data_IF_128427095213
#
_entry.id   IF_128427095213
#
_cell.length_a   1.000
_cell.length_b   1.000
_cell.length_c   1.000
_cell.angle_alpha   90.00
_cell.angle_beta   90.00
_cell.angle_gamma   90.00
#
_symmetry.space_group_name_H-M   'P 1'
#
loop_
_entity.id
_entity.type
_entity.pdbx_description
1 polymer ?
#
# COMPACT_ATOMS: atom_id res chain seq x y z
N UNK A 1 7.82 8.68 25.07
CA UNK A 1 6.62 7.70 23.94
C UNK A 1 5.54 7.35 25.09
N UNK A 2 4.25 7.90 24.80
CA UNK A 2 3.11 7.07 25.47
C UNK A 2 2.99 5.30 25.47
N UNK A 3 3.80 4.48 26.28
CA UNK A 3 4.09 3.21 26.00
C UNK A 3 3.01 2.65 25.14
N UNK A 4 1.72 2.65 25.80
CA UNK A 4 0.22 2.13 24.66
C UNK A 4 0.53 2.16 23.42
N UNK A 5 1.25 2.93 23.11
CA UNK A 5 1.09 3.90 21.54
C UNK A 5 1.97 2.40 20.62
N UNK A 6 2.72 1.54 21.53
CA UNK A 6 3.33 0.34 20.76
C UNK A 6 3.18 -0.84 20.89
N UNK A 7 1.95 -0.80 21.72
CA UNK A 7 0.85 -2.53 21.51
C UNK A 7 0.10 -2.36 20.32
N UNK A 8 0.17 -3.04 19.30
CA UNK A 8 -0.11 -3.69 18.24
C UNK A 8 -0.39 -5.02 18.01
N UNK A 9 -1.82 -5.34 17.20
CA UNK A 9 -2.01 -6.55 17.01
C UNK A 9 -1.61 -6.23 15.41
N UNK A 10 -1.29 -7.76 15.52
CA UNK A 10 -0.21 -8.34 13.96
C UNK A 10 -1.01 -10.11 14.31
N UNK A 11 -2.05 -10.31 13.18
CA UNK A 11 -2.16 -11.86 12.59
C UNK A 11 -2.68 -12.47 14.31
N UNK A 12 -3.25 -11.60 14.69
CA UNK A 12 -4.21 -12.35 15.87
C UNK A 12 -3.22 -12.30 17.56
N UNK A 13 -2.04 -11.64 17.31
CA UNK A 13 -1.32 -11.35 18.46
C UNK A 13 -1.20 -10.16 18.96
N UNK A 14 -0.70 -9.30 19.88
CA UNK A 14 -0.30 -8.26 20.38
C UNK A 14 0.97 -8.09 20.57
N UNK A 15 1.70 -7.35 19.50
CA UNK A 15 3.60 -7.43 19.88
C UNK A 15 4.00 -5.60 20.80
N UNK A 16 5.10 -5.62 20.92
CA UNK A 16 5.19 -4.15 21.04
C UNK A 16 6.29 -3.89 19.86
N UNK A 17 5.54 -2.94 19.29
CA UNK A 17 5.70 -2.80 17.37
C UNK A 17 6.10 -1.06 17.01
N UNK A 18 7.54 -1.17 16.55
CA UNK A 18 8.11 -0.16 16.16
C UNK A 18 8.12 0.09 14.27
N UNK A 19 7.57 0.95 14.05
CA UNK A 19 7.64 1.77 12.63
C UNK A 19 9.36 2.27 12.49
N UNK A 20 9.84 1.52 11.82
CA UNK A 20 11.23 1.95 11.86
C UNK A 20 11.33 2.19 9.86
N UNK A 21 11.26 3.55 9.66
CA UNK A 21 11.83 3.67 8.19
C UNK A 21 13.32 3.50 7.77
N UNK A 22 13.46 2.62 6.58
CA UNK A 22 14.79 2.34 5.77
C UNK A 22 14.79 3.48 5.01
N UNK A 23 13.66 4.04 3.64
CA UNK A 23 14.34 5.06 3.22
C UNK A 23 12.85 6.10 3.17
N UNK A 24 13.01 7.26 2.66
CA UNK A 24 11.95 7.91 2.73
C UNK A 24 11.64 8.56 1.04
N UNK A 25 10.87 8.42 -0.10
CA UNK A 25 10.58 9.12 -0.67
C UNK A 25 10.72 7.58 -1.77
N UNK A 26 9.71 7.71 -2.97
CA UNK A 26 9.33 6.54 -3.40
C UNK A 26 10.39 6.95 -5.20
N UNK A 27 11.19 5.53 -5.97
CA UNK A 27 11.81 5.82 -7.30
C UNK A 27 10.06 6.19 -8.64
N UNK A 28 8.91 5.74 -8.14
CA UNK A 28 7.79 5.73 -8.87
C UNK A 28 6.88 7.03 -9.10
N UNK A 29 6.05 7.13 -9.95
CA UNK A 29 5.94 8.17 -10.75
C UNK A 29 4.25 8.31 -10.73
N UNK A 30 3.79 7.40 -9.51
CA UNK A 30 2.14 6.98 -9.40
C UNK A 30 1.36 8.48 -9.44
N UNK A 31 0.33 8.78 -9.96
CA UNK A 31 -0.08 9.45 -10.45
C UNK A 31 -1.32 10.41 -9.29
N UNK A 32 -1.19 9.86 -8.02
CA UNK A 32 -2.37 9.40 -7.27
C UNK A 32 -1.42 10.02 -5.93
N UNK A 33 0.10 9.67 -6.25
CA UNK A 33 0.57 9.68 -4.92
C UNK A 33 1.18 11.11 -4.82
N UNK A 34 2.02 11.15 -3.56
CA UNK A 34 2.37 12.42 -2.89
C UNK A 34 3.90 12.44 -3.07
N UNK A 35 4.45 11.06 -3.12
CA UNK A 35 5.70 10.97 -3.27
C UNK A 35 6.52 11.53 -4.53
N UNK A 36 6.29 11.58 -6.01
CA UNK A 36 6.66 12.04 -6.92
C UNK A 36 6.72 13.85 -7.06
N UNK A 37 5.52 13.99 -6.02
CA UNK A 37 5.80 15.75 -6.36
C UNK A 37 6.39 16.32 -5.28
N UNK A 38 6.54 15.73 -3.89
CA UNK A 38 7.66 15.72 -3.52
C UNK A 38 9.40 15.66 -3.60
N UNK A 39 9.46 14.54 -4.48
CA UNK A 39 10.95 14.75 -5.08
C UNK A 39 10.93 15.91 -5.96
N UNK A 40 10.06 16.31 -6.66
CA UNK A 40 10.24 17.22 -7.38
C UNK A 40 9.98 18.74 -7.23
N UNK A 41 9.36 18.70 -5.91
CA UNK A 41 9.57 20.23 -5.28
C UNK A 41 10.88 20.02 -4.35
N UNK A 42 11.42 19.01 -3.96
CA UNK A 42 12.47 19.07 -3.36
C UNK A 42 13.51 18.75 -4.19
N UNK A 43 13.76 18.84 -5.15
CA UNK A 43 14.42 18.39 -6.56
C UNK A 43 14.83 20.43 -6.34
N UNK A 44 13.68 21.17 -7.18
CA UNK A 44 13.49 22.39 -7.53
C UNK A 44 14.28 23.24 -6.49
N UNK A 45 13.67 22.97 -5.25
CA UNK A 45 14.67 24.01 -4.10
C UNK A 45 15.95 23.64 -3.52
N UNK A 46 16.16 22.14 -3.21
CA UNK A 46 17.82 22.25 -3.07
C UNK A 46 18.61 21.15 -3.78
N UNK A 47 18.16 20.89 -5.30
CA UNK A 47 19.05 20.48 -6.02
C UNK A 47 19.25 18.45 -5.67
N UNK A 48 18.97 18.35 -4.40
CA UNK A 48 18.95 16.90 -3.86
C UNK A 48 17.84 15.90 -4.32
N UNK A 49 17.93 14.55 -3.42
CA UNK A 49 17.08 13.65 -4.18
C UNK A 49 16.15 13.90 -2.77
N UNK A 50 14.49 13.53 -2.82
CA UNK A 50 13.98 13.45 -2.01
C UNK A 50 13.90 11.81 -1.85
N UNK A 51 14.50 10.67 -2.64
CA UNK A 51 14.56 9.49 -2.41
C UNK A 51 15.84 9.50 -1.88
N UNK A 52 15.76 8.94 -0.57
CA UNK A 52 16.77 9.02 0.67
C UNK A 52 16.85 7.66 1.09
N UNK A 53 17.79 6.52 1.05
CA UNK A 53 17.91 5.70 2.07
C UNK A 53 19.14 6.18 3.11
N UNK A 54 18.13 5.06 4.17
CA UNK A 54 19.33 4.91 5.09
C UNK A 54 20.55 4.26 4.92
N UNK A 55 21.82 4.15 5.21
CA UNK A 55 22.50 3.17 5.68
C UNK A 55 22.24 2.13 6.16
N UNK A 56 22.49 0.79 5.97
CA UNK A 56 22.41 -0.64 6.52
C UNK A 56 22.63 -0.24 7.96
N UNK A 57 23.28 0.07 8.19
CA UNK A 57 24.79 0.25 10.08
C UNK A 57 23.58 1.18 10.36
N UNK A 58 22.95 2.42 10.06
CA UNK A 58 21.76 3.12 10.79
C UNK A 58 20.97 2.36 11.32
N UNK A 59 20.34 1.49 10.24
CA UNK A 59 19.03 1.14 10.02
C UNK A 59 19.29 -0.58 11.67
N UNK A 60 20.44 -0.92 11.64
CA UNK A 60 21.14 -1.46 12.62
C UNK A 60 20.91 -1.11 13.27
N UNK A 61 21.60 0.21 13.89
CA UNK A 61 21.84 0.78 15.14
C UNK A 61 20.43 1.53 16.03
N UNK A 62 19.26 1.78 15.01
CA UNK A 62 18.03 2.19 15.63
C UNK A 62 17.50 0.75 15.91
N UNK A 63 17.52 -0.47 15.13
CA UNK A 63 16.65 -1.46 15.46
C UNK A 63 17.16 -2.07 17.15
N UNK A 64 18.37 -1.90 17.13
CA UNK A 64 19.35 -3.18 18.25
C UNK A 64 19.14 -1.84 19.51
N UNK A 65 18.93 -0.25 19.28
CA UNK A 65 18.33 0.39 19.95
C UNK A 65 16.96 0.37 21.08
N UNK A 66 16.21 0.13 19.29
CA UNK A 66 14.53 -0.14 19.98
C UNK A 66 14.29 -1.71 20.49
N UNK A 67 15.20 -2.71 20.33
CA UNK A 67 15.02 -3.80 20.80
C UNK A 67 15.41 -4.06 22.24
N UNK A 68 16.39 -3.02 22.68
CA UNK A 68 17.44 -3.47 24.11
C UNK A 68 16.89 -2.26 24.78
N UNK A 69 16.51 -1.21 24.48
CA UNK A 69 15.73 -0.12 25.25
C UNK A 69 14.28 -0.31 25.69
N UNK A 70 13.46 -1.09 24.23
CA UNK A 70 12.60 -0.75 24.38
C UNK A 70 11.29 -2.06 24.47
N UNK A 71 12.47 -3.01 24.49
CA UNK A 71 12.22 -3.95 24.42
C UNK A 71 11.33 -4.63 22.81
N UNK A 72 11.58 -4.36 22.15
CA UNK A 72 10.98 -4.46 20.84
C UNK A 72 10.32 -6.00 20.18
N UNK A 73 9.44 -6.01 19.60
CA UNK A 73 9.33 -7.40 19.43
C UNK A 73 8.62 -8.04 17.85
N UNK A 74 8.28 -7.15 17.16
CA UNK A 74 8.07 -6.71 15.75
C UNK A 74 8.13 -5.36 15.26
N UNK A 75 8.80 -5.54 14.39
CA UNK A 75 9.09 -4.08 13.43
C UNK A 75 8.11 -4.35 12.26
N UNK A 76 7.70 -2.98 11.76
CA UNK A 76 6.61 -2.21 11.22
C UNK A 76 8.05 -1.37 9.85
N UNK A 77 8.55 -2.07 8.64
CA UNK A 77 8.76 -1.53 8.68
C UNK A 77 8.08 -0.24 7.26
N UNK A 78 8.43 1.44 7.65
CA UNK A 78 7.71 2.31 6.94
C UNK A 78 8.45 2.48 5.63
N UNK A 79 8.26 2.12 4.24
CA UNK A 79 9.11 2.73 2.83
C UNK A 79 7.87 3.00 2.18
N UNK A 80 8.15 3.63 1.43
CA UNK A 80 6.83 3.45 0.28
C UNK A 80 6.99 2.87 -0.74
N UNK A 81 8.18 1.82 -1.04
CA UNK A 81 8.17 0.81 -1.64
C UNK A 81 9.71 0.00 -0.88
N UNK A 82 9.19 -0.87 -0.25
CA UNK A 82 10.60 -1.65 0.29
C UNK A 82 11.65 -2.35 -0.52
N UNK A 83 11.13 -2.94 -1.03
CA UNK A 83 12.07 -3.35 -1.95
C UNK A 83 12.63 -2.27 -3.65
N UNK A 84 12.63 -1.18 -3.07
CA UNK A 84 13.14 -0.44 -4.11
C UNK A 84 14.97 -0.01 -3.62
N UNK A 85 15.28 -1.59 -3.30
CA UNK A 85 16.96 -1.38 -2.81
C UNK A 85 17.83 -2.17 -4.14
N UNK A 86 18.80 -1.86 -4.59
CA UNK A 86 19.49 -3.17 -5.44
C UNK A 86 19.62 -4.29 -4.92
N UNK A 87 20.42 -5.51 -5.36
CA UNK A 87 20.43 -6.26 -4.77
C UNK A 87 21.64 -6.66 -4.23
N UNK A 88 22.48 -5.68 -3.82
CA UNK A 88 23.62 -5.46 -2.70
C UNK A 88 23.17 -5.18 -1.53
N UNK A 89 22.08 -4.31 -1.70
CA UNK A 89 21.58 -3.70 -0.64
C UNK A 89 20.93 -4.75 0.26
N UNK A 90 20.18 -4.94 -0.40
CA UNK A 90 19.22 -6.16 -0.08
C UNK A 90 19.82 -7.22 0.77
N UNK A 91 20.90 -7.92 0.30
CA UNK A 91 21.79 -8.80 0.85
C UNK A 91 22.61 -8.28 1.76
N UNK A 92 23.08 -7.05 2.22
CA UNK A 92 23.58 -6.39 2.73
C UNK A 92 22.78 -6.10 4.63
N UNK A 93 21.28 -5.66 3.86
CA UNK A 93 20.32 -5.86 4.73
C UNK A 93 19.73 -7.05 5.27
N UNK A 94 20.01 -8.39 4.66
CA UNK A 94 19.32 -9.76 4.72
C UNK A 94 20.60 -9.76 6.07
N UNK A 95 21.81 -9.70 5.54
CA UNK A 95 22.82 -9.91 6.30
C UNK A 95 23.21 -9.51 7.78
N UNK A 96 22.76 -8.37 8.13
CA UNK A 96 22.53 -7.42 8.91
C UNK A 96 21.80 -7.79 10.01
N UNK A 97 20.08 -8.17 9.56
CA UNK A 97 18.88 -8.42 10.08
C UNK A 97 19.01 -9.86 11.06
N UNK A 98 20.06 -10.54 10.19
CA UNK A 98 20.49 -11.99 11.64
C UNK A 98 20.69 -11.98 13.14
N UNK A 99 21.27 -10.40 13.14
CA UNK A 99 21.55 -10.36 14.56
C UNK A 99 20.13 -9.77 14.93
N UNK A 100 19.72 -9.16 14.16
CA UNK A 100 18.20 -8.73 15.25
C UNK A 100 16.80 -9.74 15.32
N UNK A 101 16.91 -10.63 14.62
CA UNK A 101 16.07 -11.81 14.52
C UNK A 101 14.68 -11.56 14.82
N UNK A 102 14.00 -10.21 14.59
CA UNK A 102 12.91 -9.95 14.88
C UNK A 102 11.75 -10.38 13.64
N UNK A 103 10.59 -10.89 13.82
CA UNK A 103 9.36 -10.87 12.74
C UNK A 103 9.50 -9.55 12.30
N UNK A 104 9.36 -9.00 10.95
CA UNK A 104 9.00 -7.86 10.60
C UNK A 104 7.81 -8.07 9.42
N UNK A 105 7.26 -6.85 8.97
CA UNK A 105 5.96 -6.29 8.21
C UNK A 105 6.50 -5.34 7.23
N UNK A 106 6.45 -5.68 5.96
CA UNK A 106 7.03 -4.71 4.94
C UNK A 106 5.64 -4.31 3.92
N UNK A 107 5.78 -2.89 3.23
CA UNK A 107 5.37 -2.94 2.11
C UNK A 107 5.67 -2.88 0.79
N UNK A 108 5.15 -2.82 -0.50
CA UNK A 108 6.23 -3.00 -1.66
C UNK A 108 5.26 -3.11 -3.02
N UNK A 109 5.57 -2.97 -3.77
CA UNK A 109 4.72 -3.16 -5.57
C UNK A 109 4.94 -4.55 -5.63
N UNK A 110 4.04 -5.21 -6.57
CA UNK A 110 4.16 -6.39 -7.00
C UNK A 110 5.13 -6.45 -8.36
N UNK A 111 5.48 -6.04 -8.84
CA UNK A 111 6.63 -5.48 -9.55
C UNK A 111 7.79 -5.37 -9.45
N UNK A 112 7.94 -5.20 -7.91
CA UNK A 112 9.46 -5.23 -7.05
C UNK A 112 9.76 -6.50 -6.58
N UNK A 113 8.93 -7.59 -7.03
CA UNK A 113 9.64 -9.12 -5.74
C UNK A 113 10.18 -9.95 -7.05
N UNK A 114 10.52 -10.49 -6.16
CA UNK A 114 10.95 -12.33 -6.91
C UNK A 114 11.11 -13.19 -5.85
N UNK A 115 11.27 -14.38 -6.18
CA UNK A 115 11.15 -15.57 -5.66
C UNK A 115 12.83 -15.51 -4.66
N UNK A 116 13.72 -15.38 -5.11
CA UNK A 116 14.59 -14.65 -4.47
C UNK A 116 15.05 -13.86 -4.06
N UNK A 117 14.34 -12.74 -4.04
CA UNK A 117 13.92 -11.59 -2.66
C UNK A 117 13.82 -11.91 -1.54
N UNK A 118 11.87 -12.68 -1.89
CA UNK A 118 11.46 -13.25 -0.82
C UNK A 118 12.00 -13.83 0.29
N UNK A 119 12.77 -15.48 -0.43
CA UNK A 119 13.14 -15.95 0.01
C UNK A 119 14.28 -15.69 1.53
N UNK A 120 15.09 -14.97 0.96
CA UNK A 120 16.08 -14.14 1.60
C UNK A 120 15.13 -13.12 2.82
N UNK A 121 14.58 -12.50 2.76
CA UNK A 121 13.86 -11.77 3.51
C UNK A 121 12.70 -12.58 4.37
N UNK A 122 12.12 -13.72 3.91
CA UNK A 122 11.59 -14.84 5.15
C UNK A 122 12.47 -15.77 5.79
N UNK A 123 13.51 -15.99 5.52
CA UNK A 123 14.93 -16.47 6.18
C UNK A 123 15.17 -15.33 7.28
N UNK A 124 15.14 -14.01 7.68
CA UNK A 124 15.92 -12.99 8.45
C UNK A 124 14.43 -13.06 8.98
N UNK A 125 13.45 -12.87 8.79
CA UNK A 125 12.44 -12.43 9.61
C UNK A 125 11.06 -11.89 8.94
N UNK A 126 10.88 -11.76 7.43
CA UNK A 126 9.60 -11.36 6.51
C UNK A 126 8.55 -12.44 7.19
N UNK A 127 7.32 -11.90 7.82
CA UNK A 127 5.73 -12.60 7.81
C UNK A 127 5.28 -12.52 7.37
N UNK A 128 5.00 -10.85 7.26
CA UNK A 128 3.87 -9.98 6.26
C UNK A 128 4.46 -9.55 5.57
N UNK A 129 3.45 -9.20 4.70
CA UNK A 129 3.54 -8.36 3.38
C UNK A 129 2.12 -7.13 3.17
N UNK A 130 2.67 -6.68 2.10
CA UNK A 130 1.39 -5.35 1.81
C UNK A 130 1.98 -5.37 0.34
N UNK A 131 0.89 -5.71 -0.50
CA UNK A 131 1.13 -5.16 -1.80
C UNK A 131 -0.06 -4.03 -2.27
N UNK A 132 0.53 -2.62 -3.06
CA UNK A 132 -0.14 -2.19 -3.15
C UNK A 132 -0.82 -1.86 -4.74
N UNK A 133 -1.88 -2.70 -5.21
CA UNK A 133 -2.29 -2.71 -6.46
C UNK A 133 -3.03 -2.16 -7.00
N UNK A 134 -3.71 -0.54 -6.34
CA UNK A 134 -4.04 -0.03 -6.04
C UNK A 134 -5.93 -0.06 -7.50
N UNK A 135 -5.77 -0.58 -8.45
CA UNK A 135 -6.97 -0.64 -9.38
C UNK A 135 -6.89 -2.12 -10.32
N UNK A 136 -8.10 -2.45 -10.35
CA UNK A 136 -8.22 -3.92 -11.12
C UNK A 136 -7.96 -3.65 -12.51
N UNK A 137 -8.57 -2.55 -13.17
CA UNK A 137 -9.04 -2.52 -13.93
C UNK A 137 -7.49 -2.14 -15.36
N UNK A 138 -6.95 -2.84 -16.20
CA UNK A 138 -5.53 -2.54 -16.36
C UNK A 138 -5.11 -1.04 -17.17
N UNK A 139 -6.86 -1.07 -18.42
CA UNK A 139 -6.37 0.46 -18.74
C UNK A 139 -6.46 1.50 -17.73
N UNK A 140 -7.30 1.84 -16.66
CA UNK A 140 -7.79 2.68 -15.80
C UNK A 140 -6.53 2.80 -15.01
N UNK A 141 -5.54 1.98 -14.80
CA UNK A 141 -4.65 2.11 -14.29
C UNK A 141 -3.10 2.34 -14.89
N UNK A 142 -3.04 1.99 -16.11
CA UNK A 142 -2.28 2.48 -17.14
C UNK A 142 -2.44 4.07 -17.06
N UNK A 143 -3.52 4.48 -17.68
CA UNK A 143 -3.46 6.23 -17.86
C UNK A 143 -3.91 6.81 -17.18
N UNK A 144 -5.00 6.34 -15.93
CA UNK A 144 -4.89 7.58 -14.91
C UNK A 144 -3.82 7.20 -13.84
N UNK A 145 -3.64 6.26 -13.48
CA UNK A 145 -2.53 5.87 -12.62
C UNK A 145 -0.92 5.96 -12.66
N UNK A 146 -0.45 5.85 -13.95
CA UNK A 146 0.64 5.45 -14.15
C UNK A 146 1.60 4.42 -13.97
N UNK A 147 0.31 3.11 -14.02
CA UNK A 147 1.17 1.51 -13.27
C UNK A 147 0.69 0.88 -14.84
N UNK A 148 1.80 0.21 -14.99
CA UNK A 148 1.63 -0.40 -16.65
C UNK A 148 1.37 -1.99 -16.16
N UNK A 149 1.70 -2.35 -15.29
CA UNK A 149 1.96 -3.61 -15.09
C UNK A 149 0.41 -3.97 -15.37
N UNK A 150 0.66 -5.73 -15.74
CA UNK A 150 -0.88 -6.65 -16.35
C UNK A 150 -1.56 -7.77 -15.39
N UNK A 151 -2.55 -7.72 -15.05
CA UNK A 151 -3.26 -8.48 -14.47
C UNK A 151 -3.01 -10.03 -13.81
N UNK A 152 -2.02 -10.38 -14.89
CA UNK A 152 -2.00 -11.61 -14.88
C UNK A 152 -0.40 -11.78 -14.28
N UNK A 153 0.35 -11.10 -14.40
CA UNK A 153 1.56 -10.51 -13.66
C UNK A 153 1.39 -10.37 -12.38
N UNK A 154 0.57 -9.19 -11.91
CA UNK A 154 0.13 -8.95 -10.70
C UNK A 154 -0.53 -10.13 -9.79
N UNK A 155 -1.13 -11.22 -10.30
CA UNK A 155 -1.43 -12.65 -9.97
C UNK A 155 -0.46 -13.05 -9.65
N UNK A 156 0.34 -13.22 -10.78
CA UNK A 156 1.72 -14.17 -10.38
C UNK A 156 2.61 -13.87 -9.20
N UNK A 157 2.92 -12.36 -9.87
CA UNK A 157 3.74 -11.64 -8.22
C UNK A 157 2.95 -12.15 -6.84
N UNK A 158 1.66 -12.03 -6.76
CA UNK A 158 0.80 -12.41 -5.57
C UNK A 158 0.89 -13.83 -5.44
N UNK A 159 1.17 -14.54 -6.00
CA UNK A 159 1.94 -16.53 -5.97
C UNK A 159 3.24 -16.72 -4.86
N UNK A 160 3.92 -15.52 -5.19
CA UNK A 160 5.44 -15.98 -4.85
C UNK A 160 5.17 -15.81 -3.25
N UNK A 161 4.59 -15.03 -1.99
CA UNK A 161 4.40 -15.00 -0.48
C UNK A 161 3.59 -16.26 -0.46
N UNK A 162 2.37 -16.70 -0.79
CA UNK A 162 1.59 -18.00 -0.79
C UNK A 162 2.91 -18.98 -0.36
N UNK A 163 3.60 -19.58 -1.48
CA UNK A 163 4.28 -20.46 -1.99
C UNK A 163 5.39 -20.34 -0.89
N UNK A 164 5.84 -18.93 0.05
CA UNK A 164 6.66 -19.07 0.88
C UNK A 164 6.30 -18.92 1.89
N UNK A 165 4.93 -19.65 2.05
CA UNK A 165 4.00 -19.62 3.68
C UNK A 165 4.48 -17.60 4.39
N UNK A 166 4.56 -16.77 3.40
CA UNK A 166 4.44 -15.00 3.59
C UNK A 166 3.08 -14.56 3.61
N UNK A 167 2.44 -14.75 5.03
CA UNK A 167 1.09 -14.22 4.80
C UNK A 167 1.00 -12.90 4.06
N UNK A 168 0.20 -12.13 3.12
CA UNK A 168 0.07 -11.01 2.96
C UNK A 168 -1.15 -10.37 2.52
N UNK A 169 -1.30 -9.39 2.45
CA UNK A 169 -2.61 -8.28 2.14
C UNK A 169 -2.28 -7.37 0.71
N UNK A 170 -3.37 -6.97 0.46
CA UNK A 170 -3.59 -5.97 -1.18
C UNK A 170 -4.15 -5.08 -0.34
N UNK A 171 -3.55 -3.75 -0.85
CA UNK A 171 -4.76 -2.20 -0.71
C UNK A 171 -4.90 -2.20 -2.36
N UNK A 172 -5.88 -1.71 -2.15
CA UNK A 172 -6.82 -1.06 -3.39
C UNK A 172 -7.50 0.21 -3.16
N UNK A 173 -7.64 1.31 -4.46
CA UNK A 173 -8.14 2.62 -3.76
C UNK A 173 -9.25 2.36 -5.04
N UNK A 174 -10.51 2.96 -4.51
CA UNK A 174 -11.65 3.52 -5.30
C UNK A 174 -12.17 4.78 -5.22
N UNK A 175 -13.06 5.62 -6.03
CA UNK A 175 -13.55 7.04 -5.73
C UNK A 175 -12.66 8.22 -6.44
N UNK A 176 -11.48 7.42 -7.63
CA UNK A 176 -10.49 7.95 -8.40
C UNK A 176 -11.81 8.76 -9.66
N UNK A 177 -11.37 10.45 -10.15
CA UNK A 177 -11.95 10.95 -11.32
C UNK A 177 -12.13 9.88 -11.89
N UNK A 178 -13.06 9.87 -12.53
CA UNK A 178 -14.11 9.40 -13.93
C UNK A 178 -14.17 7.79 -13.73
N UNK A 179 -13.60 7.30 -12.06
CA UNK A 179 -14.04 5.94 -11.94
C UNK A 179 -15.81 5.63 -11.90
N UNK A 180 -15.59 4.52 -12.27
CA UNK A 180 -17.58 4.08 -12.53
C UNK A 180 -17.24 2.77 -11.69
N UNK A 181 -18.63 2.71 -10.80
CA UNK A 181 -19.27 1.53 -10.26
C UNK A 181 -18.36 0.14 -10.91
N UNK A 182 -18.86 -0.06 -12.19
CA UNK A 182 -17.96 -1.10 -13.13
C UNK A 182 -16.70 -0.84 -12.78
N UNK A 183 -16.00 -0.51 -13.22
CA UNK A 183 -14.47 -0.10 -12.72
C UNK A 183 -14.19 -0.68 -11.42
N UNK A 184 -14.48 -0.15 -10.38
CA UNK A 184 -14.59 -0.75 -9.25
C UNK A 184 -14.66 -2.25 -8.97
N UNK A 185 -15.74 -2.82 -9.82
CA UNK A 185 -15.87 -4.22 -9.54
C UNK A 185 -14.98 -5.00 -10.39
N UNK A 186 -14.01 -4.09 -11.10
CA UNK A 186 -12.72 -4.29 -12.01
C UNK A 186 -11.91 -5.45 -10.97
N UNK A 187 -11.46 -4.36 -9.90
CA UNK A 187 -11.00 -4.23 -8.77
C UNK A 187 -11.08 -5.34 -7.74
N UNK A 188 -12.74 -5.59 -7.48
CA UNK A 188 -13.03 -6.92 -7.14
C UNK A 188 -12.66 -7.65 -7.14
N UNK A 189 -13.18 -8.20 -8.62
CA UNK A 189 -12.55 -9.62 -9.47
C UNK A 189 -11.04 -9.70 -9.54
N UNK A 190 -10.47 -8.90 -9.57
CA UNK A 190 -8.83 -8.70 -9.62
C UNK A 190 -8.81 -9.59 -8.24
N UNK A 191 -8.67 -8.91 -7.00
CA UNK A 191 -8.76 -9.24 -5.90
C UNK A 191 -9.13 -10.83 -5.68
N UNK A 192 -10.21 -11.07 -6.12
CA UNK A 192 -10.82 -12.86 -6.13
C UNK A 192 -9.81 -13.33 -6.46
N UNK A 193 -8.72 -12.98 -8.03
CA UNK A 193 -8.50 -13.87 -8.62
C UNK A 193 -6.95 -13.89 -7.63
N UNK A 194 -6.47 -12.93 -6.83
CA UNK A 194 -4.77 -13.17 -6.26
C UNK A 194 -5.32 -13.31 -4.55
N UNK A 195 -6.56 -13.81 -4.19
CA UNK A 195 -6.82 -14.39 -3.35
C UNK A 195 -6.04 -14.73 -2.08
N UNK A 196 -5.57 -12.94 -1.82
CA UNK A 196 -5.29 -12.78 -0.83
C UNK A 196 -5.56 -12.50 0.83
N UNK A 197 -4.77 -13.08 1.71
CA UNK A 197 -5.15 -13.42 3.44
C UNK A 197 -5.97 -12.17 3.90
N UNK A 198 -5.45 -11.16 3.22
CA UNK A 198 -6.80 -9.77 3.82
C UNK A 198 -6.41 -8.87 2.60
N UNK A 199 -7.78 -8.56 2.25
CA UNK A 199 -7.78 -7.46 0.97
C UNK A 199 -8.17 -6.04 1.65
N UNK A 200 -7.75 -4.77 1.55
CA UNK A 200 -8.26 -3.35 1.87
C UNK A 200 -8.76 -2.05 0.70
N UNK A 201 -10.09 -1.97 0.94
CA UNK A 201 -9.90 -0.78 -0.11
C UNK A 201 -9.84 0.60 0.59
N UNK A 202 -9.38 1.78 0.45
CA UNK A 202 -9.38 3.36 0.45
C UNK A 202 -10.04 3.96 -0.15
N UNK A 203 -10.56 5.07 0.25
CA UNK A 203 -10.76 6.11 -0.36
C UNK A 203 -9.73 6.61 -0.98
N UNK A 204 -10.09 7.66 -2.58
CA UNK A 204 -9.00 8.19 -3.13
C UNK A 204 -8.65 9.51 -2.80
N UNK A 205 -7.22 10.18 -2.15
CA UNK A 205 -6.99 11.15 -1.17
C UNK A 205 -6.40 12.26 -2.39
N UNK A 206 -7.24 13.21 -3.13
CA UNK A 206 -7.03 14.27 -3.69
C UNK A 206 -5.50 14.84 -3.10
N UNK A 207 -4.47 14.36 -2.97
CA UNK A 207 -3.94 14.81 -2.61
C UNK A 207 -2.86 16.19 -3.08
N UNK A 208 -2.81 17.17 -2.41
CA UNK A 208 -2.38 18.62 -3.19
C UNK A 208 -0.93 18.62 -3.97
N UNK A 209 -0.68 18.84 -5.27
CA UNK A 209 0.55 18.55 -5.95
C UNK A 209 0.40 17.68 -6.78
N UNK A 210 -0.58 16.97 -6.31
CA UNK A 210 -0.57 15.52 -7.60
C UNK A 210 -1.34 15.57 -9.27
N UNK A 211 -0.58 14.94 -10.14
CA UNK A 211 -1.36 15.38 -11.30
C UNK A 211 -3.05 14.97 -11.34
N UNK A 212 -3.38 13.99 -10.71
CA UNK A 212 -4.98 13.56 -9.92
C UNK A 212 -5.63 14.69 -9.45
N UNK A 213 -4.93 15.68 -8.21
CA UNK A 213 -5.91 16.44 -7.77
C UNK A 213 -5.92 17.42 -8.52
N UNK A 214 -4.77 17.88 -9.59
CA UNK A 214 -5.16 18.94 -10.68
C UNK A 214 -6.23 18.36 -11.75
N UNK A 215 -6.75 17.16 -12.00
CA UNK A 215 -7.18 17.05 -12.92
C UNK A 215 -8.67 16.40 -11.93
N UNK A 216 -8.65 16.22 -10.75
CA UNK A 216 -10.31 16.20 -10.37
C UNK A 216 -10.75 17.87 -10.64
N UNK A 217 -9.55 18.97 -10.09
CA UNK A 217 -10.28 20.16 -9.61
C UNK A 217 -10.73 20.65 -10.98
N UNK A 218 -9.55 20.51 -11.99
CA UNK A 218 -10.33 20.60 -13.41
C UNK A 218 -11.24 20.45 -14.15
N UNK A 219 -11.83 19.36 -13.14
CA UNK A 219 -13.45 18.29 -13.75
C UNK A 219 -14.49 19.08 -12.75
N UNK A 220 -14.05 19.99 -11.54
CA UNK A 220 -14.96 21.07 -10.85
C UNK A 220 -15.51 19.82 -9.77
N UNK A 221 -15.15 18.69 -9.45
CA UNK A 221 -15.21 17.49 -8.69
C UNK A 221 -14.95 17.77 -7.11
N UNK A 222 -13.88 18.78 -6.98
CA UNK A 222 -13.57 19.23 -5.82
C UNK A 222 -12.89 20.40 -6.02
N UNK A 223 -13.38 21.57 -4.88
CA UNK A 223 -12.82 22.90 -4.70
C UNK A 223 -11.05 22.88 -4.59
N UNK A 224 -10.70 23.85 -5.13
CA UNK A 224 -8.93 24.20 -5.13
C UNK A 224 -8.62 24.19 -3.66
N UNK A 225 -9.42 24.90 -2.55
CA UNK A 225 -9.02 24.69 -1.32
C UNK A 225 -9.40 23.63 -0.09
N UNK A 226 -9.87 23.00 -1.04
CA UNK A 226 -10.69 21.69 0.19
C UNK A 226 -9.11 21.16 0.86
N UNK A 227 -9.14 21.04 1.73
CA UNK A 227 -7.99 19.97 2.54
C UNK A 227 -8.36 19.07 2.44
N UNK A 228 -7.42 17.86 1.86
CA UNK A 228 -7.23 16.69 1.48
C UNK A 228 -7.48 15.94 2.89
N UNK A 229 -8.96 14.62 3.13
CA UNK A 229 -9.17 14.16 3.83
C UNK A 229 -8.39 13.10 4.11
N UNK A 230 -8.47 12.36 4.97
CA UNK A 230 -7.91 10.75 5.20
C UNK A 230 -8.61 9.80 4.35
N UNK A 231 -7.10 8.51 4.19
CA UNK A 231 -7.87 7.63 3.20
C UNK A 231 -8.70 6.82 3.37
N UNK A 232 -9.35 6.84 4.91
CA UNK A 232 -10.70 6.03 5.66
C UNK A 232 -11.78 7.22 5.61
N UNK A 233 -11.73 8.41 5.59
CA UNK A 233 -12.77 9.15 5.62
C UNK A 233 -13.55 8.60 4.32
N UNK A 234 -14.44 9.25 4.61
CA UNK A 234 -15.61 9.44 3.89
C UNK A 234 -15.19 10.23 2.38
N UNK A 235 -15.58 10.03 1.19
CA UNK A 235 -15.03 10.23 -0.66
C UNK A 235 -15.25 12.22 -0.58
N UNK A 236 -14.11 12.63 -1.06
CA UNK A 236 -14.19 14.17 -0.89
C UNK A 236 -14.44 14.00 -2.87
N UNK A 237 -14.70 13.39 -3.32
CA UNK A 237 -14.42 13.66 -4.91
C UNK A 237 -16.00 13.43 -5.01
N UNK A 238 -16.63 14.29 -5.71
CA UNK A 238 -18.14 14.29 -6.31
C UNK A 238 -18.13 14.15 -7.18
N UNK A 239 -18.54 12.90 -7.94
CA UNK A 239 -19.04 11.88 -8.98
C UNK A 239 -20.20 11.92 -9.33
N UNK A 240 -21.38 12.17 -10.84
CA UNK A 240 -22.36 11.95 -10.63
C UNK A 240 -22.74 10.27 -11.20
N UNK A 241 -21.14 9.83 -11.57
CA UNK A 241 -21.83 8.40 -12.67
C UNK A 241 -20.90 7.09 -11.68
N UNK A 242 -20.45 7.26 -10.03
CA UNK A 242 -20.19 6.94 -9.05
C UNK A 242 -20.36 8.37 -7.81
N UNK A 243 -21.30 8.31 -7.15
CA UNK A 243 -21.81 8.40 -5.84
C UNK A 243 -21.26 8.36 -4.44
N UNK A 244 -21.22 9.22 -3.99
CA UNK A 244 -20.13 9.18 -2.56
C UNK A 244 -20.56 7.76 -1.87
N UNK A 245 -21.91 8.01 -1.64
CA UNK A 245 -22.71 6.86 -1.12
C UNK A 245 -22.60 5.46 -1.58
N UNK A 246 -22.16 5.18 -2.95
CA UNK A 246 -22.05 3.98 -3.89
C UNK A 246 -20.64 3.71 -3.29
N UNK A 247 -19.34 4.33 -3.53
CA UNK A 247 -18.45 4.66 -3.01
C UNK A 247 -18.15 3.78 -1.42
N UNK A 248 -18.71 4.42 -0.55
CA UNK A 248 -18.59 3.92 0.89
C UNK A 248 -19.36 2.53 0.94
N UNK A 249 -20.56 2.11 0.28
CA UNK A 249 -21.02 1.13 -0.08
C UNK A 249 -19.87 -0.36 -0.44
N UNK A 250 -19.38 0.15 -1.75
CA UNK A 250 -18.23 -0.55 -1.86
C UNK A 250 -17.26 -0.95 -1.29
N UNK A 251 -16.74 0.04 0.07
CA UNK A 251 -15.81 0.13 0.70
C UNK A 251 -16.18 -1.12 2.46
N UNK A 252 -17.60 -0.96 2.63
CA UNK A 252 -17.85 -1.46 3.96
C UNK A 252 -17.87 -3.31 3.05
N UNK A 253 -18.38 -3.40 1.74
CA UNK A 253 -18.92 -4.76 1.39
C UNK A 253 -17.79 -5.17 0.77
N UNK A 254 -16.96 -4.50 0.56
CA UNK A 254 -15.87 -5.23 -0.53
C UNK A 254 -15.24 -6.11 -0.19
N UNK A 255 -14.42 -6.37 1.23
CA UNK A 255 -14.17 -8.33 1.45
C UNK A 255 -15.48 -9.22 1.28
N UNK A 256 -16.66 -8.41 1.35
CA UNK A 256 -17.59 -9.86 1.31
C UNK A 256 -17.73 -10.25 -0.57
N UNK A 257 -17.75 -9.35 -1.16
CA UNK A 257 -17.77 -9.27 -2.98
C UNK A 257 -16.70 -10.46 -3.11
N UNK A 258 -15.64 -10.23 -2.90
CA UNK A 258 -14.23 -10.79 -2.65
C UNK A 258 -14.46 -12.48 -2.05
N UNK A 259 -14.76 -12.67 -0.97
CA UNK A 259 -15.14 -13.78 -0.41
C UNK A 259 -16.04 -14.32 -0.41
N UNK A 260 -17.28 -14.29 -1.61
CA UNK A 260 -18.44 -14.66 -1.58
C UNK A 260 -18.76 -14.87 -3.16
N UNK A 261 -19.31 -16.03 -3.20
CA UNK A 261 -19.89 -16.08 -4.76
C UNK A 261 -20.88 -14.84 -5.67
N UNK A 262 -20.85 -15.19 -6.53
CA UNK A 262 -21.71 -14.09 -7.60
C UNK A 262 -23.51 -14.25 -6.96
N UNK A 263 -23.21 -15.65 -7.04
CA UNK A 263 -24.71 -15.81 -6.20
C UNK A 263 -24.96 -14.94 -5.30
N UNK A 264 -24.67 -14.63 -4.21
CA UNK A 264 -24.55 -13.93 -3.28
C UNK A 264 -24.51 -12.42 -3.58
N UNK A 265 -24.21 -11.83 -4.46
CA UNK A 265 -24.30 -10.57 -4.37
C UNK A 265 -25.28 -9.58 -4.32
N UNK A 266 -26.32 -10.20 -5.05
CA UNK A 266 -27.74 -9.67 -4.77
C UNK A 266 -27.83 -8.92 -3.12
N UNK A 267 -27.25 -9.70 -2.29
CA UNK A 267 -27.45 -9.24 -0.61
C UNK A 267 -26.76 -8.28 -0.28
N UNK A 268 -25.40 -8.70 -0.67
CA UNK A 268 -24.06 -7.85 -0.45
C UNK A 268 -24.37 -6.71 -1.04
N UNK A 269 -25.61 -6.23 -2.36
CA UNK A 269 -25.57 -4.93 -2.68
C UNK A 269 -26.80 -4.60 -2.08
N UNK A 270 -27.18 -5.06 -1.29
CA UNK A 270 -28.38 -4.32 -0.01
C UNK A 270 -27.89 -4.12 1.22
N UNK A 271 -26.53 -4.98 1.17
CA UNK A 271 -25.97 -4.50 2.47
C UNK A 271 -25.02 -3.18 2.70
N UNK A 272 -24.57 -2.96 1.34
CA UNK A 272 -24.34 -1.75 0.70
C UNK A 272 -24.89 0.09 1.32
N UNK A 273 -26.25 -0.56 1.74
CA UNK A 273 -27.31 0.82 2.25
C UNK A 273 -26.83 0.66 3.55
N UNK A 274 -26.49 -0.06 4.05
CA UNK A 274 -26.62 0.27 5.52
C UNK A 274 -24.95 -0.10 6.49
#
# INVERSE_FOLDING_TARGET
YEEARFYRPMGGKVYRMFPVETHRGCPYTCRFCNSPDQQRLYDQETGGSFFRKKSIQKVHDELKHFKEEFGLEYIYFWADTFLAWNKRELDEFCEMYKDINLPFWMQTRPETVSEEKLSKLQKVGLRRMAFGIEHGNEEFREKMLDRKWKNPDIIEACKLPKKLGIQFSVNSITGFPKETRKLAFDTIELNKHIDADNANIYTFAPFHGTPLRVLTEKLGLISHEAITKCLTDTPQVEMPQYTPDEIEGIKRTFVLYIKFPKSRWKNIEKAEKF
#
